data_IF_106321185468
#
_entry.id   IF_106321185468
#
_cell.length_a   1.000
_cell.length_b   1.000
_cell.length_c   1.000
_cell.angle_alpha   90.00
_cell.angle_beta   90.00
_cell.angle_gamma   90.00
#
_symmetry.space_group_name_H-M   'P 1'
#
loop_
_entity.id
_entity.type
_entity.pdbx_description
1 polymer ?
#
# COMPACT_ATOMS: atom_id res chain seq x y z
N UNK A 1 16.88 6.58 4.54
CA UNK A 1 16.81 5.18 3.56
C UNK A 1 17.51 4.35 4.47
N UNK A 2 19.07 3.90 4.25
CA UNK A 2 19.66 2.71 5.40
C UNK A 2 19.58 2.93 7.26
N UNK A 3 19.37 3.78 7.31
CA UNK A 3 18.89 3.87 9.03
C UNK A 3 17.55 3.35 9.16
N UNK A 4 17.07 3.71 8.35
CA UNK A 4 15.42 3.46 7.94
C UNK A 4 15.04 1.97 7.86
N UNK A 5 15.78 1.46 7.04
CA UNK A 5 15.36 -0.14 6.83
C UNK A 5 16.26 -1.02 7.92
N UNK A 6 17.24 -0.41 8.65
CA UNK A 6 17.89 -0.97 9.44
C UNK A 6 16.89 -0.97 10.62
N UNK A 7 15.99 0.18 11.08
CA UNK A 7 15.15 -0.19 12.39
C UNK A 7 13.95 -0.59 11.87
N UNK A 8 13.18 -0.42 11.01
CA UNK A 8 11.68 -0.80 10.70
C UNK A 8 11.14 -2.26 9.60
N UNK A 9 12.80 -2.48 8.88
CA UNK A 9 13.02 -3.60 8.47
C UNK A 9 14.09 -4.77 8.70
N UNK A 10 13.97 -4.88 10.35
CA UNK A 10 15.42 -5.50 10.38
C UNK A 10 16.05 -6.87 9.56
N UNK A 11 14.95 -7.77 9.61
CA UNK A 11 14.85 -8.64 8.89
C UNK A 11 15.30 -8.73 7.28
N UNK A 12 14.91 -7.93 6.60
CA UNK A 12 15.13 -7.53 5.53
C UNK A 12 16.75 -7.37 5.52
N UNK A 13 17.01 -6.03 6.13
CA UNK A 13 18.15 -5.47 6.01
C UNK A 13 19.68 -6.32 6.65
N UNK A 14 19.01 -7.77 7.84
CA UNK A 14 20.59 -8.69 8.50
C UNK A 14 20.16 -9.07 7.09
N UNK A 15 19.48 -10.14 6.65
CA UNK A 15 19.29 -10.92 5.15
C UNK A 15 20.15 -10.18 4.27
N UNK A 16 19.91 -9.33 3.52
CA UNK A 16 20.65 -8.57 2.44
C UNK A 16 21.98 -8.47 2.92
N UNK A 17 22.26 -7.85 4.25
CA UNK A 17 23.90 -7.66 4.69
C UNK A 17 24.53 -8.94 5.15
N UNK A 18 23.74 -9.72 5.25
CA UNK A 18 24.84 -11.23 5.24
C UNK A 18 24.79 -11.64 4.37
N UNK A 19 24.40 -11.88 2.84
CA UNK A 19 24.25 -11.88 1.77
C UNK A 19 25.26 -11.71 0.91
N UNK A 20 25.40 -9.99 1.19
CA UNK A 20 26.26 -9.50 0.29
C UNK A 20 27.51 -9.87 0.91
N UNK A 21 27.59 -9.63 2.37
CA UNK A 21 28.93 -9.88 2.83
C UNK A 21 29.73 -11.45 2.93
N UNK A 22 28.73 -12.01 3.10
CA UNK A 22 29.02 -13.41 1.88
C UNK A 22 29.33 -14.10 0.30
N UNK A 23 29.16 -12.83 -0.31
CA UNK A 23 29.19 -13.00 -1.35
C UNK A 23 28.39 -13.98 -1.99
N UNK A 24 27.53 -14.32 -1.06
CA UNK A 24 26.19 -14.81 -1.65
C UNK A 24 24.80 -14.88 -1.98
N UNK A 25 25.16 -13.52 -3.81
CA UNK A 25 23.69 -12.96 -3.63
C UNK A 25 23.21 -13.66 -4.64
N UNK A 26 21.70 -14.04 -4.40
CA UNK A 26 20.76 -14.94 -5.18
C UNK A 26 20.91 -13.83 -6.51
N UNK A 27 20.50 -14.71 -7.78
CA UNK A 27 20.30 -13.88 -9.03
C UNK A 27 18.53 -12.97 -8.60
N UNK A 28 17.77 -13.52 -8.10
CA UNK A 28 16.33 -13.59 -8.27
C UNK A 28 16.15 -13.21 -6.76
N UNK A 29 15.03 -12.17 -6.49
CA UNK A 29 14.47 -11.51 -5.74
C UNK A 29 13.04 -11.20 -5.43
N UNK A 30 11.78 -11.76 -4.48
CA UNK A 30 11.02 -11.41 -4.63
C UNK A 30 10.53 -11.12 -3.27
N UNK A 31 10.05 -8.96 -3.10
CA UNK A 31 9.56 -8.83 -2.04
C UNK A 31 8.22 -8.71 -2.15
N UNK A 32 7.65 -9.22 -1.10
CA UNK A 32 6.51 -9.55 -0.31
C UNK A 32 5.63 -8.52 -0.03
N UNK A 33 4.67 -7.83 -0.04
CA UNK A 33 4.59 -6.56 1.28
C UNK A 33 3.61 -5.31 0.44
N UNK A 34 3.44 -4.29 1.23
CA UNK A 34 2.78 -2.96 0.90
C UNK A 34 3.83 -2.45 0.63
N UNK A 35 5.07 -2.07 1.55
CA UNK A 35 6.26 -0.74 1.30
C UNK A 35 7.49 -1.24 0.92
N UNK A 36 7.18 -1.88 -0.20
CA UNK A 36 8.53 -2.68 -1.10
C UNK A 36 9.08 -1.75 -2.11
N UNK A 37 8.79 -0.63 -1.80
CA UNK A 37 9.55 0.56 -2.95
C UNK A 37 11.20 0.92 -2.11
N UNK A 38 10.96 1.12 -1.08
CA UNK A 38 12.39 1.89 -0.46
C UNK A 38 13.49 0.59 -0.13
N UNK A 39 12.70 -0.54 0.19
CA UNK A 39 13.88 -1.99 0.26
C UNK A 39 14.28 -2.65 -1.49
N UNK A 40 13.45 -2.42 -2.46
CA UNK A 40 13.40 -2.58 -3.58
C UNK A 40 14.55 -1.60 -4.16
N UNK A 41 14.77 -0.32 -4.20
CA UNK A 41 15.67 0.78 -4.36
C UNK A 41 16.60 0.18 -3.69
N UNK A 42 16.82 -0.35 -2.45
CA UNK A 42 18.27 -0.31 -1.59
C UNK A 42 18.72 -1.48 -1.82
N UNK A 43 17.71 -2.51 -2.56
CA UNK A 43 18.94 -3.84 -2.56
C UNK A 43 19.37 -3.43 -4.42
N UNK A 44 18.58 -3.06 -5.40
CA UNK A 44 19.12 -2.54 -6.89
C UNK A 44 20.79 -1.85 -6.19
N UNK A 45 20.29 -0.77 -5.66
CA UNK A 45 21.56 0.08 -5.12
C UNK A 45 23.12 -0.82 -4.67
N UNK A 46 22.41 -1.97 -3.93
CA UNK A 46 23.41 -2.63 -3.44
C UNK A 46 24.29 -3.43 -4.22
N UNK A 47 23.58 -4.08 -5.56
CA UNK A 47 24.21 -5.03 -6.22
C UNK A 47 24.37 -4.06 -7.38
N UNK A 48 25.16 -2.91 -7.17
CA UNK A 48 25.40 -1.86 -8.32
C UNK A 48 26.49 -1.28 -7.50
N UNK A 49 26.09 -0.91 -6.22
CA UNK A 49 27.39 0.02 -5.58
C UNK A 49 28.73 -0.93 -5.23
N UNK A 50 30.07 -0.32 -5.63
CA UNK A 50 31.14 -1.08 -5.02
C UNK A 50 31.54 -1.41 -3.40
N UNK A 51 30.95 -0.62 -2.61
CA UNK A 51 31.19 -1.39 -1.08
C UNK A 51 29.78 -2.33 -0.87
N UNK A 52 29.89 -2.62 0.53
CA UNK A 52 29.23 -4.24 0.45
C UNK A 52 27.55 -4.34 0.29
N UNK A 53 27.05 -3.13 0.97
CA UNK A 53 25.65 -2.71 0.48
C UNK A 53 25.66 -0.88 -0.05
N UNK A 54 24.78 -0.38 -0.57
CA UNK A 54 24.43 0.43 -0.96
C UNK A 54 24.64 1.93 0.22
N UNK A 55 25.59 2.70 -0.65
CA UNK A 55 26.46 3.73 0.40
C UNK A 55 25.71 5.04 0.27
N UNK A 56 24.62 4.81 -0.86
CA UNK A 56 23.94 5.98 -1.04
C UNK A 56 24.45 7.20 -1.57
N UNK A 57 25.92 7.61 -1.76
CA UNK A 57 26.51 8.65 -1.91
C UNK A 57 27.02 9.16 -3.52
N UNK A 58 27.43 7.47 -3.86
CA UNK A 58 28.04 7.17 -4.69
C UNK A 58 27.05 7.94 -6.32
N UNK A 59 27.60 7.92 -7.20
CA UNK A 59 27.06 8.37 -8.43
C UNK A 59 26.27 7.29 -8.87
N UNK A 60 26.66 5.42 -8.86
CA UNK A 60 25.95 5.11 -9.33
C UNK A 60 24.24 4.70 -8.75
N UNK A 61 24.89 4.71 -7.06
CA UNK A 61 23.46 4.80 -6.17
C UNK A 61 22.76 6.10 -6.43
N UNK A 62 23.22 7.12 -6.91
CA UNK A 62 22.15 7.93 -7.18
C UNK A 62 21.49 8.48 -8.56
N UNK A 63 22.41 7.87 -9.36
CA UNK A 63 21.56 7.31 -10.72
C UNK A 63 20.11 6.57 -10.71
N UNK A 64 20.63 4.74 -9.61
CA UNK A 64 19.48 4.38 -9.37
C UNK A 64 18.30 5.08 -8.56
N UNK A 65 18.39 5.58 -7.28
CA UNK A 65 17.29 6.22 -6.79
C UNK A 65 16.71 7.43 -7.80
N UNK A 66 17.49 8.07 -8.67
CA UNK A 66 16.46 8.78 -9.83
C UNK A 66 16.69 8.25 -11.25
N UNK A 67 16.17 6.97 -10.82
CA UNK A 67 15.91 5.90 -12.17
C UNK A 67 16.30 6.07 -13.18
N UNK A 68 17.84 6.95 -13.56
CA UNK A 68 18.39 6.97 -14.35
C UNK A 68 20.01 6.31 -14.58
N UNK A 69 19.97 4.66 -14.23
CA UNK A 69 21.14 3.71 -14.46
C UNK A 69 20.69 2.92 -15.77
N UNK A 70 21.38 3.40 -16.23
CA UNK A 70 21.23 2.33 -17.95
C UNK A 70 21.21 1.21 -18.06
N UNK A 71 21.74 0.11 -17.27
CA UNK A 71 21.28 -1.31 -17.15
C UNK A 71 20.20 -1.77 -16.21
N UNK A 72 19.51 -0.45 -15.68
CA UNK A 72 18.24 -1.13 -15.29
C UNK A 72 16.79 -0.81 -15.96
N UNK A 73 15.86 -2.13 -16.23
CA UNK A 73 14.76 -2.34 -17.05
C UNK A 73 13.56 -1.61 -15.73
N UNK A 74 12.89 -1.45 -16.05
CA UNK A 74 12.02 -1.14 -14.88
C UNK A 74 10.35 -1.23 -15.43
N UNK A 75 9.37 -2.24 -14.70
CA UNK A 75 8.01 -2.91 -15.40
C UNK A 75 7.07 -2.51 -14.11
N UNK A 76 5.96 -2.28 -14.40
CA UNK A 76 4.87 -1.96 -13.53
C UNK A 76 3.52 -2.60 -13.78
N UNK A 77 3.14 -3.60 -13.20
CA UNK A 77 2.09 -4.38 -13.79
C UNK A 77 0.43 -3.44 -13.14
N UNK A 78 1.08 -2.66 -12.32
CA UNK A 78 -0.34 -1.63 -11.81
C UNK A 78 -0.34 -0.87 -13.70
N UNK A 79 0.38 -0.32 -13.96
CA UNK A 79 0.28 0.77 -14.91
C UNK A 79 -0.10 0.14 -16.21
N UNK A 80 0.21 -1.16 -16.82
CA UNK A 80 0.01 -2.03 -17.63
C UNK A 80 -0.17 -3.37 -17.44
N UNK A 81 -0.81 -4.19 -17.77
CA UNK A 81 -0.55 -5.86 -17.66
C UNK A 81 0.52 -6.27 -18.05
N UNK A 82 1.51 -6.64 -17.41
CA UNK A 82 2.90 -7.28 -17.96
C UNK A 82 2.86 -8.53 -18.91
N UNK A 83 2.64 -8.11 -20.31
CA UNK A 83 2.81 -9.43 -21.04
C UNK A 83 4.07 -10.28 -21.74
N UNK A 84 3.73 -11.51 -22.33
CA UNK A 84 5.10 -12.12 -23.03
C UNK A 84 6.01 -11.27 -23.63
N UNK A 85 5.64 -9.86 -24.33
CA UNK A 85 6.33 -9.46 -25.12
C UNK A 85 7.04 -8.42 -24.44
N UNK A 86 6.74 -8.47 -23.10
CA UNK A 86 7.73 -7.09 -22.02
C UNK A 86 8.91 -7.78 -21.79
N UNK A 87 8.54 -9.13 -21.66
CA UNK A 87 9.79 -10.39 -21.16
C UNK A 87 10.70 -10.49 -22.40
N UNK A 88 10.42 -10.69 -23.07
CA UNK A 88 10.91 -10.96 -24.20
C UNK A 88 12.21 -9.84 -24.75
N UNK A 89 11.21 -8.35 -24.71
CA UNK A 89 12.21 -7.48 -25.11
C UNK A 89 13.25 -7.47 -23.94
N UNK A 90 13.01 -7.43 -22.35
CA UNK A 90 14.28 -7.47 -21.49
C UNK A 90 15.42 -8.48 -21.90
N UNK A 91 14.84 -10.05 -22.12
CA UNK A 91 15.64 -11.06 -22.79
C UNK A 91 16.37 -10.06 -23.68
N UNK A 92 15.77 -10.10 -24.55
CA UNK A 92 16.64 -9.27 -26.21
C UNK A 92 17.46 -8.15 -25.71
N UNK A 93 17.18 -6.91 -24.97
CA UNK A 93 18.06 -6.04 -24.15
C UNK A 93 19.32 -6.50 -23.50
N UNK A 94 19.07 -7.25 -22.62
CA UNK A 94 20.15 -7.96 -21.90
C UNK A 94 21.24 -8.91 -22.51
N UNK A 95 20.65 -9.36 -23.64
CA UNK A 95 22.17 -10.13 -24.91
C UNK A 95 22.82 -9.07 -25.54
N UNK A 96 22.51 -7.74 -25.61
CA UNK A 96 23.58 -6.77 -25.81
C UNK A 96 24.45 -6.57 -24.54
N UNK A 97 25.84 -5.49 -24.73
CA UNK A 97 26.61 -5.56 -23.75
C UNK A 97 26.47 -4.88 -22.80
N UNK A 98 26.99 -4.62 -21.34
CA UNK A 98 26.47 -3.63 -20.37
C UNK A 98 26.71 -2.14 -20.74
N UNK A 99 26.17 -1.29 -20.52
CA UNK A 99 26.42 0.05 -20.82
C UNK A 99 26.90 1.13 -19.56
N UNK A 100 27.08 0.18 -18.78
CA UNK A 100 27.51 1.29 -17.30
C UNK A 100 28.71 -0.13 -16.84
N UNK A 101 29.15 -1.10 -17.50
CA UNK A 101 30.13 -2.04 -16.89
C UNK A 101 29.87 -2.74 -15.67
N UNK A 102 28.61 -2.63 -15.01
CA UNK A 102 28.46 -3.50 -13.51
C UNK A 102 27.51 -4.24 -14.15
N UNK A 103 26.55 -4.41 -13.15
CA UNK A 103 25.36 -5.26 -12.52
C UNK A 103 24.17 -5.12 -13.89
N UNK A 104 23.50 -5.72 -14.42
CA UNK A 104 22.42 -5.35 -14.71
C UNK A 104 20.83 -5.93 -14.21
N UNK A 105 20.19 -5.32 -14.39
CA UNK A 105 19.00 -5.45 -13.24
C UNK A 105 17.85 -5.63 -13.84
N UNK A 106 16.55 -6.29 -13.75
CA UNK A 106 15.09 -6.44 -14.37
C UNK A 106 14.40 -5.86 -13.00
N UNK A 107 13.50 -4.92 -13.22
CA UNK A 107 12.64 -5.10 -11.66
C UNK A 107 11.19 -4.96 -12.65
N UNK A 108 10.63 -5.97 -11.75
CA UNK A 108 8.94 -5.95 -12.06
C UNK A 108 8.00 -5.79 -11.17
N UNK A 109 7.63 -4.69 -10.98
CA UNK A 109 6.42 -4.33 -9.74
C UNK A 109 5.47 -4.90 -10.35
N UNK A 110 4.54 -5.26 -8.85
CA UNK A 110 3.33 -6.02 -8.76
C UNK A 110 3.80 -7.37 -10.10
N UNK A 111 4.35 -7.87 -9.83
CA UNK A 111 4.25 -9.24 -10.73
C UNK A 111 2.44 -9.60 -11.03
N UNK A 112 1.99 -9.95 -9.83
CA UNK A 112 0.61 -10.38 -9.73
C UNK A 112 -0.25 -10.06 -10.73
N UNK A 113 0.08 -8.74 -11.59
CA UNK A 113 -0.40 -8.34 -13.04
C UNK A 113 0.10 -9.21 -13.88
N UNK A 114 1.00 -9.67 -14.06
CA UNK A 114 1.49 -10.19 -15.37
C UNK A 114 0.84 -11.77 -15.91
N UNK A 115 0.57 -11.78 -17.07
CA UNK A 115 0.12 -12.70 -17.51
C UNK A 115 0.39 -14.07 -17.23
N UNK A 116 -0.02 -15.40 -17.51
CA UNK A 116 0.16 -16.42 -17.42
C UNK A 116 1.62 -17.04 -18.08
N UNK A 117 1.35 -16.33 -19.63
CA UNK A 117 2.71 -16.34 -20.79
C UNK A 117 3.68 -15.69 -20.38
N UNK A 118 3.59 -14.44 -19.82
CA UNK A 118 4.73 -13.74 -19.30
C UNK A 118 5.34 -14.37 -17.93
N UNK A 119 4.73 -14.92 -17.24
CA UNK A 119 4.99 -16.02 -16.10
C UNK A 119 6.10 -16.67 -16.53
N UNK A 120 5.35 -17.96 -17.87
CA UNK A 120 6.20 -18.78 -17.87
C UNK A 120 7.58 -18.29 -19.17
N UNK A 121 7.16 -17.09 -19.46
CA UNK A 121 8.43 -16.65 -20.09
C UNK A 121 9.70 -16.43 -19.30
N UNK A 122 8.97 -15.84 -18.18
CA UNK A 122 10.25 -15.64 -17.07
C UNK A 122 10.61 -16.69 -16.39
N UNK A 123 10.42 -17.55 -16.42
CA UNK A 123 10.86 -18.84 -15.59
C UNK A 123 11.67 -19.25 -16.72
N UNK A 124 12.26 -19.47 -17.79
CA UNK A 124 13.40 -20.08 -18.37
C UNK A 124 14.45 -18.68 -17.90
N UNK A 125 14.38 -17.34 -17.75
CA UNK A 125 15.73 -16.36 -17.13
C UNK A 125 15.90 -16.89 -15.52
N UNK A 126 15.22 -17.29 -15.20
CA UNK A 126 15.28 -17.83 -13.46
C UNK A 126 15.75 -19.19 -13.68
N UNK A 127 15.56 -20.04 -14.93
CA UNK A 127 16.29 -21.25 -14.69
C UNK A 127 17.45 -21.37 -15.04
N UNK A 128 17.97 -20.51 -15.86
CA UNK A 128 19.27 -20.84 -16.60
C UNK A 128 19.68 -18.76 -16.23
N UNK A 129 20.56 -18.95 -14.95
CA UNK A 129 20.61 -17.16 -14.68
C UNK A 129 22.01 -17.07 -15.45
N UNK A 130 21.85 -16.01 -15.94
CA UNK A 130 23.43 -15.15 -16.65
C UNK A 130 24.36 -14.29 -15.44
N UNK A 131 25.38 -14.68 -15.45
CA UNK A 131 26.06 -13.86 -14.80
C UNK A 131 26.31 -12.82 -13.98
N UNK A 132 25.67 -11.56 -13.56
CA UNK A 132 25.82 -10.35 -13.55
C UNK A 132 24.16 -9.60 -14.13
N UNK A 133 23.23 -10.53 -14.04
CA UNK A 133 22.23 -10.04 -14.59
C UNK A 133 21.46 -10.46 -13.29
N UNK A 134 20.25 -10.07 -12.66
CA UNK A 134 19.82 -9.76 -10.95
C UNK A 134 18.32 -9.76 -11.86
N UNK A 135 17.41 -10.24 -11.04
CA UNK A 135 15.47 -10.14 -11.00
C UNK A 135 15.51 -9.50 -9.58
N UNK A 136 14.44 -8.52 -9.80
CA UNK A 136 13.96 -8.08 -8.72
C UNK A 136 12.82 -8.02 -8.79
N UNK A 137 11.92 -8.62 -7.95
CA UNK A 137 9.94 -8.57 -8.22
C UNK A 137 9.73 -7.92 -7.08
N UNK A 138 8.54 -7.67 -7.32
CA UNK A 138 7.27 -6.93 -5.82
C UNK A 138 5.93 -7.46 -6.22
N UNK A 139 5.61 -7.65 -5.06
CA UNK A 139 3.84 -8.12 -5.14
C UNK A 139 3.33 -7.97 -3.84
N UNK A 140 1.92 -7.78 -3.85
CA UNK A 140 1.43 -7.39 -2.27
C UNK A 140 1.10 -8.91 -2.17
N UNK A 141 0.79 -9.82 -3.05
CA UNK A 141 -0.32 -11.43 -2.97
C UNK A 141 0.39 -12.64 -3.40
N UNK A 142 1.51 -12.98 -2.73
CA UNK A 142 2.21 -13.86 -2.91
C UNK A 142 1.30 -15.29 -3.64
N UNK A 143 0.20 -15.59 -3.01
CA UNK A 143 -0.89 -16.82 -3.68
C UNK A 143 -0.63 -16.26 -5.37
N UNK A 144 -0.91 -15.22 -6.01
CA UNK A 144 -1.15 -14.96 -7.38
C UNK A 144 0.28 -15.36 -8.04
N UNK A 145 1.54 -15.73 -7.40
CA UNK A 145 2.85 -15.85 -8.28
C UNK A 145 3.10 -17.61 -8.25
N UNK A 146 3.39 -17.99 -9.37
CA UNK A 146 3.46 -19.37 -9.88
C UNK A 146 4.30 -19.64 -8.43
N UNK A 147 4.16 -21.09 -8.23
CA UNK A 147 5.30 -21.97 -7.04
C UNK A 147 6.29 -22.21 -8.04
N UNK A 148 6.41 -22.17 -8.85
CA UNK A 148 7.92 -22.76 -9.88
C UNK A 148 8.52 -21.05 -9.92
N UNK A 149 8.02 -20.24 -9.68
CA UNK A 149 8.80 -18.97 -9.53
C UNK A 149 9.17 -18.69 -8.31
N UNK A 150 8.34 -18.90 -7.23
CA UNK A 150 8.59 -18.67 -5.67
C UNK A 150 9.70 -19.45 -5.56
N UNK A 151 10.03 -21.03 -6.26
CA UNK A 151 11.09 -21.35 -5.73
C UNK A 151 12.46 -21.12 -6.11
N UNK A 152 12.37 -20.58 -7.41
CA UNK A 152 13.56 -19.82 -7.94
C UNK A 152 13.82 -18.19 -7.31
N UNK A 153 13.31 -17.72 -6.50
CA UNK A 153 13.47 -16.52 -6.00
C UNK A 153 13.93 -16.54 -4.22
N UNK A 154 14.46 -15.63 -3.98
CA UNK A 154 15.11 -15.32 -2.09
C UNK A 154 13.67 -14.29 -2.38
N UNK A 155 12.76 -15.31 -1.41
CA UNK A 155 11.19 -14.58 -0.96
C UNK A 155 11.85 -13.82 -0.01
N UNK A 156 11.56 -12.24 0.67
CA UNK A 156 11.51 -11.84 1.33
C UNK A 156 10.17 -10.85 1.82
N UNK A 157 9.82 -10.78 3.15
CA UNK A 157 8.40 -10.57 3.32
C UNK A 157 8.92 -9.34 3.94
N UNK A 158 7.93 -7.92 3.55
CA UNK A 158 8.49 -7.00 4.01
C UNK A 158 7.67 -6.45 4.91
N UNK A 159 7.32 -6.11 6.18
CA UNK A 159 6.60 -6.02 7.09
C UNK A 159 5.99 -4.34 6.99
N UNK A 160 4.74 -4.30 7.35
CA UNK A 160 3.75 -3.04 7.08
C UNK A 160 4.58 -2.11 8.36
N UNK A 161 4.79 -0.64 7.76
CA UNK A 161 4.66 0.30 9.15
C UNK A 161 4.00 0.01 10.35
N UNK A 162 4.31 0.08 11.63
CA UNK A 162 3.61 -0.14 12.52
C UNK A 162 2.46 1.26 12.67
N UNK A 163 1.40 1.36 13.51
CA UNK A 163 0.33 2.60 13.33
C UNK A 163 0.87 3.52 14.33
N UNK A 164 1.54 3.48 15.40
CA UNK A 164 2.75 3.88 16.23
C UNK A 164 3.82 4.63 15.58
N UNK A 165 4.67 4.15 14.45
CA UNK A 165 5.64 4.87 13.54
C UNK A 165 4.48 5.64 12.56
N UNK A 166 3.64 5.28 12.25
CA UNK A 166 2.82 6.20 10.81
C UNK A 166 2.24 7.33 11.98
N UNK A 167 1.48 7.22 13.09
CA UNK A 167 1.52 8.15 13.85
C UNK A 167 2.24 9.56 14.45
N UNK A 168 3.57 9.05 14.93
CA UNK A 168 4.74 9.69 14.79
C UNK A 168 5.20 10.44 13.73
N UNK A 169 5.33 9.68 12.58
CA UNK A 169 5.74 10.46 11.79
C UNK A 169 4.86 11.74 10.77
N UNK A 170 3.26 11.48 10.77
CA UNK A 170 2.81 12.19 10.50
C UNK A 170 2.42 13.36 11.57
N UNK A 171 2.82 13.24 12.50
CA UNK A 171 2.84 14.46 13.98
C UNK A 171 3.81 15.31 13.26
N UNK A 172 5.19 14.52 13.40
CA UNK A 172 6.68 15.25 12.62
C UNK A 172 6.00 16.05 11.83
N UNK A 173 4.95 15.80 10.82
CA UNK A 173 4.83 16.79 9.82
C UNK A 173 3.61 17.59 10.07
N UNK A 174 3.49 17.88 11.24
CA UNK A 174 2.50 18.98 11.37
C UNK A 174 1.04 18.48 11.22
N UNK A 175 0.35 16.78 10.52
CA UNK A 175 -0.14 16.72 10.75
C UNK A 175 -1.27 16.49 12.32
N UNK A 176 -2.69 16.86 12.52
CA UNK A 176 -3.09 16.75 13.63
C UNK A 176 -3.40 15.14 14.33
N UNK A 177 -3.15 14.94 15.55
CA UNK A 177 -3.11 13.92 16.26
C UNK A 177 -4.32 13.08 15.77
N UNK A 178 -5.51 13.40 15.24
CA UNK A 178 -6.40 12.90 15.86
C UNK A 178 -6.70 12.52 13.92
N UNK A 179 -6.45 12.74 13.01
CA UNK A 179 -5.72 12.95 11.81
C UNK A 179 -4.91 11.83 11.56
N UNK A 180 -3.49 12.33 11.99
CA UNK A 180 -2.57 10.85 12.06
C UNK A 180 -2.92 9.50 12.60
N UNK A 181 -4.07 9.51 13.85
CA UNK A 181 -4.69 8.18 14.00
C UNK A 181 -5.30 7.79 13.18
N UNK A 182 -6.19 8.62 12.62
CA UNK A 182 -7.74 7.82 11.94
C UNK A 182 -6.25 7.47 10.52
N UNK A 183 -5.06 7.84 9.65
CA UNK A 183 -4.64 7.94 8.29
C UNK A 183 -3.89 6.62 9.08
N UNK A 184 -3.39 6.41 10.33
CA UNK A 184 -2.41 4.96 10.49
C UNK A 184 -3.45 3.97 10.96
N UNK A 185 -5.10 3.95 10.37
CA UNK A 185 -6.11 2.95 10.22
C UNK A 185 -6.35 3.11 8.83
N UNK A 186 -5.94 4.14 8.19
CA UNK A 186 -6.31 3.79 6.58
C UNK A 186 -4.97 3.31 5.60
N UNK A 187 -3.79 3.55 6.16
CA UNK A 187 -2.92 2.97 5.33
C UNK A 187 -2.00 2.38 6.25
N UNK A 188 -0.89 1.60 5.83
CA UNK A 188 0.13 1.17 6.86
C UNK A 188 1.27 1.07 5.83
N UNK A 189 1.69 2.26 5.07
CA UNK A 189 2.62 2.70 4.50
C UNK A 189 2.84 4.43 4.56
N UNK A 190 3.79 4.44 5.16
CA UNK A 190 4.72 6.08 5.43
C UNK A 190 3.99 6.90 4.32
N UNK A 191 4.36 6.94 3.07
CA UNK A 191 4.35 7.19 2.00
C UNK A 191 3.15 7.68 1.00
N UNK A 192 2.04 6.73 1.47
CA UNK A 192 0.81 6.73 1.13
C UNK A 192 -0.19 7.17 2.55
N UNK A 193 0.38 7.27 3.77
CA UNK A 193 -0.55 7.83 4.38
C UNK A 193 0.08 9.50 4.64
N UNK A 194 1.12 9.85 4.04
CA UNK A 194 1.48 11.11 4.32
C UNK A 194 0.68 11.89 3.19
N UNK A 195 0.62 11.64 2.06
CA UNK A 195 -0.19 11.83 0.91
C UNK A 195 -1.94 12.09 1.11
N UNK A 196 -2.12 10.79 2.41
CA UNK A 196 -4.15 11.15 2.54
C UNK A 196 -4.22 12.15 3.10
N UNK A 197 -3.32 13.16 3.79
CA UNK A 197 -4.25 14.41 4.63
C UNK A 197 -3.84 15.35 3.78
N UNK A 198 -4.97 15.57 3.04
CA UNK A 198 -5.35 17.02 2.35
C UNK A 198 -6.87 17.86 2.52
N UNK A 199 -7.12 18.73 1.99
CA UNK A 199 -8.84 19.02 2.23
C UNK A 199 -9.85 18.49 1.71
N UNK A 200 -9.62 17.40 1.00
CA UNK A 200 -10.49 16.49 0.69
C UNK A 200 -10.42 15.20 2.53
N UNK A 201 -9.70 15.09 2.83
CA UNK A 201 -9.46 14.54 3.65
C UNK A 201 -9.98 15.00 5.16
N UNK A 202 -9.87 16.27 5.45
CA UNK A 202 -10.57 17.15 6.40
C UNK A 202 -12.57 17.22 6.16
N UNK A 203 -12.39 17.34 5.11
CA UNK A 203 -13.88 17.46 4.66
C UNK A 203 -14.71 16.27 4.92
N UNK A 204 -14.19 14.98 4.43
CA UNK A 204 -14.49 13.75 4.49
C UNK A 204 -14.71 13.10 6.11
N UNK A 205 -13.52 13.68 6.90
CA UNK A 205 -13.94 14.41 8.55
C UNK A 205 -14.97 14.55 8.96
N UNK A 206 -15.66 15.88 8.50
CA UNK A 206 -16.34 16.47 8.96
C UNK A 206 -17.88 15.69 8.59
N UNK A 207 -17.60 14.95 7.45
CA UNK A 207 -18.80 14.62 6.69
C UNK A 207 -18.91 13.45 7.60
N UNK A 208 -18.13 12.46 7.92
CA UNK A 208 -18.47 11.66 9.06
C UNK A 208 -19.18 12.09 10.22
N UNK A 209 -18.46 13.12 10.90
CA UNK A 209 -19.47 13.56 11.94
C UNK A 209 -21.15 13.88 12.01
N UNK A 210 -21.17 14.88 10.96
CA UNK A 210 -22.57 14.87 10.47
C UNK A 210 -23.26 14.03 10.02
N UNK A 211 -23.15 12.60 9.28
CA UNK A 211 -23.30 11.44 9.18
C UNK A 211 -24.13 10.54 10.34
N UNK A 212 -23.18 10.08 11.59
CA UNK A 212 -23.01 9.42 12.74
C UNK A 212 -23.84 10.98 13.53
N UNK A 213 -24.28 11.92 13.57
CA UNK A 213 -25.28 12.94 14.40
C UNK A 213 -26.46 12.75 13.24
N UNK A 214 -26.26 12.12 12.09
CA UNK A 214 -27.55 12.41 11.19
C UNK A 214 -28.40 10.70 11.61
N UNK A 215 -27.41 9.71 11.62
CA UNK A 215 -27.80 8.51 11.92
C UNK A 215 -28.37 8.38 12.98
N UNK A 216 -28.20 8.88 14.21
CA UNK A 216 -28.70 8.25 15.35
C UNK A 216 -29.53 9.78 16.10
N UNK A 217 -29.58 10.94 16.05
CA UNK A 217 -30.52 11.93 16.39
C UNK A 217 -31.34 12.79 15.41
N UNK A 218 -31.17 12.28 13.77
CA UNK A 218 -31.86 12.94 12.97
C UNK A 218 -31.82 12.94 11.99
N UNK A 219 -32.37 11.70 11.83
CA UNK A 219 -32.39 10.51 10.79
C UNK A 219 -33.44 10.70 9.31
N UNK A 220 -34.38 12.05 9.35
CA UNK A 220 -34.38 12.73 8.43
C UNK A 220 -34.19 13.64 7.62
N UNK A 221 -32.79 14.09 7.75
CA UNK A 221 -31.48 14.29 7.18
C UNK A 221 -31.13 13.31 7.28
N UNK A 222 -30.59 12.42 7.22
CA UNK A 222 -29.45 11.86 6.57
C UNK A 222 -29.58 11.22 5.18
N UNK A 223 -30.24 11.41 4.29
CA UNK A 223 -30.40 11.60 2.68
C UNK A 223 -29.78 12.60 2.11
N UNK A 224 -30.33 13.60 2.61
CA UNK A 224 -30.13 14.72 2.12
C UNK A 224 -28.99 15.29 2.22
N UNK A 225 -28.44 15.20 3.49
CA UNK A 225 -26.78 15.55 3.82
C UNK A 225 -25.79 14.86 3.04
N UNK A 226 -25.81 13.93 3.10
CA UNK A 226 -25.01 12.60 2.29
C UNK A 226 -25.21 13.11 0.50
N UNK A 227 -26.84 13.31 0.09
CA UNK A 227 -26.76 13.33 -1.42
C UNK A 227 -26.41 15.40 -1.72
N UNK A 228 -26.82 15.88 -0.63
CA UNK A 228 -26.12 17.56 -0.76
C UNK A 228 -25.10 17.78 -0.97
N UNK A 229 -24.24 17.52 -0.08
CA UNK A 229 -22.54 17.55 0.83
C UNK A 229 -22.31 16.85 0.56
N UNK A 230 -22.32 15.67 0.88
CA UNK A 230 -21.12 14.16 0.22
C UNK A 230 -21.39 14.09 -1.07
N UNK A 231 -22.16 13.97 -2.16
CA UNK A 231 -22.33 12.68 -3.50
C UNK A 231 -22.23 14.03 -3.83
N UNK A 232 -22.49 15.85 -3.61
CA UNK A 232 -22.26 16.86 -4.61
C UNK A 232 -21.22 17.05 -5.03
N UNK A 233 -20.34 17.27 -4.21
CA UNK A 233 -19.19 17.46 -4.12
C UNK A 233 -17.95 16.31 -4.58
N UNK A 234 -18.09 15.08 -3.90
CA UNK A 234 -16.97 14.09 -3.72
C UNK A 234 -17.88 12.62 -4.68
N UNK A 235 -18.01 12.09 -5.80
CA UNK A 235 -18.63 11.35 -6.48
C UNK A 235 -17.64 10.30 -6.76
N UNK A 236 -16.45 10.17 -6.69
CA UNK A 236 -15.56 9.40 -7.37
C UNK A 236 -15.36 8.59 -6.41
N UNK A 237 -15.26 6.70 -6.89
CA UNK A 237 -15.36 5.71 -5.84
C UNK A 237 -14.52 5.96 -4.92
N UNK A 238 -12.86 6.46 -5.16
CA UNK A 238 -11.64 6.53 -4.16
C UNK A 238 -12.52 7.26 -3.11
N UNK A 239 -12.94 8.55 -3.34
CA UNK A 239 -13.44 9.56 -2.38
C UNK A 239 -14.92 8.93 -1.51
N UNK A 240 -15.44 8.20 -2.22
CA UNK A 240 -16.36 7.43 -1.33
C UNK A 240 -15.70 6.22 -0.71
N UNK A 241 -14.88 5.59 -1.18
CA UNK A 241 -14.34 4.87 -0.48
C UNK A 241 -13.97 4.81 1.13
N UNK A 242 -12.73 5.99 0.78
CA UNK A 242 -12.21 7.16 2.33
C UNK A 242 -13.59 7.37 3.08
N UNK A 243 -14.58 7.81 2.88
CA UNK A 243 -15.47 8.30 3.18
C UNK A 243 -15.73 7.09 3.99
N UNK A 244 -16.30 5.64 3.75
CA UNK A 244 -17.09 4.64 4.41
C UNK A 244 -15.73 3.70 5.10
N UNK A 245 -14.63 3.68 4.64
CA UNK A 245 -13.44 3.38 5.65
C UNK A 245 -13.65 4.22 6.88
N UNK A 246 -13.24 5.65 6.68
CA UNK A 246 -13.74 6.78 7.79
C UNK A 246 -15.13 6.27 8.62
N UNK A 247 -16.01 6.41 8.23
CA UNK A 247 -17.41 5.91 9.01
C UNK A 247 -17.65 4.13 9.51
N UNK A 248 -16.65 3.63 9.21
CA UNK A 248 -16.06 2.30 9.76
C UNK A 248 -15.54 2.35 10.97
N UNK A 249 -14.41 2.88 11.29
CA UNK A 249 -13.63 3.57 12.25
C UNK A 249 -14.96 4.20 13.04
N UNK A 250 -15.45 5.56 12.71
CA UNK A 250 -16.66 6.22 14.14
C UNK A 250 -17.47 4.91 14.04
N UNK A 251 -17.93 4.05 13.51
CA UNK A 251 -18.96 3.41 14.15
C UNK A 251 -18.64 2.84 15.17
N UNK A 252 -17.62 1.89 15.06
CA UNK A 252 -16.29 1.22 15.76
C UNK A 252 -16.14 2.22 17.14
N UNK A 253 -15.97 3.48 16.87
CA UNK A 253 -15.38 4.54 17.82
C UNK A 253 -16.99 4.30 19.36
N UNK A 254 -18.15 4.18 18.25
CA UNK A 254 -19.69 4.49 19.17
C UNK A 254 -19.43 3.24 19.98
N UNK A 255 -19.12 1.89 19.39
CA UNK A 255 -19.26 0.56 20.59
C UNK A 255 -17.95 0.20 21.31
N UNK A 256 -16.64 1.47 20.88
CA UNK A 256 -15.42 1.52 21.97
C UNK A 256 -15.73 2.51 23.18
N UNK A 257 -16.53 3.52 22.98
CA UNK A 257 -17.49 4.65 23.96
C UNK A 257 -17.84 3.70 24.88
N UNK A 258 -19.13 3.04 24.48
CA UNK A 258 -20.07 1.86 24.97
C UNK A 258 -19.25 1.26 26.44
N UNK A 259 -18.35 0.39 25.75
CA UNK A 259 -17.25 -0.36 26.11
C UNK A 259 -16.14 0.12 27.26
N UNK A 260 -15.87 1.44 27.30
CA UNK A 260 -14.97 2.23 28.09
C UNK A 260 -13.59 1.67 27.60
N UNK A 261 -13.18 1.95 25.76
CA UNK A 261 -12.30 1.70 24.92
C UNK A 261 -11.84 2.86 24.81
N UNK A 262 -10.77 2.94 24.13
CA UNK A 262 -10.05 3.69 23.42
C UNK A 262 -10.58 4.44 21.66
N UNK A 263 -10.80 5.11 21.91
CA UNK A 263 -11.51 6.01 20.39
C UNK A 263 -10.33 6.53 19.73
N UNK A 264 -10.50 6.30 18.11
CA UNK A 264 -9.81 7.44 17.13
C UNK A 264 -10.34 8.65 17.00
N UNK A 265 -11.68 8.63 17.05
CA UNK A 265 -12.01 10.08 16.52
C UNK A 265 -12.27 10.49 18.08
N UNK A 266 -11.44 11.48 18.67
CA UNK A 266 -11.32 11.50 20.28
C UNK A 266 -12.53 13.35 20.37
N UNK A 267 -12.16 13.68 19.41
CA UNK A 267 -12.71 15.29 19.07
C UNK A 267 -14.25 14.70 18.82
N UNK A 268 -14.63 13.36 18.65
CA UNK A 268 -16.26 12.85 18.57
C UNK A 268 -16.93 12.35 19.70
N UNK A 269 -16.05 12.77 21.13
CA UNK A 269 -16.66 11.31 22.40
C UNK A 269 -17.54 11.88 22.92
N UNK A 270 -18.15 13.63 22.63
CA UNK A 270 -19.22 14.00 23.64
C UNK A 270 -20.50 14.09 22.26
N UNK A 271 -20.37 13.17 21.16
CA UNK A 271 -21.10 13.24 20.02
C UNK A 271 -21.36 11.49 20.17
N UNK A 272 -20.52 10.60 20.74
CA UNK A 272 -20.87 9.39 20.88
C UNK A 272 -21.47 8.88 21.92
N UNK A 273 -20.93 9.51 22.94
CA UNK A 273 -21.44 9.33 24.63
C UNK A 273 -23.09 9.09 24.77
N UNK A 274 -23.92 9.78 24.18
CA UNK A 274 -25.46 9.77 24.14
C UNK A 274 -25.96 8.65 23.66
N UNK A 275 -24.98 8.25 22.46
CA UNK A 275 -25.50 6.88 21.44
C UNK A 275 -25.93 5.40 22.51
N UNK A 276 -27.53 5.45 22.36
CA UNK A 276 -27.55 4.53 23.27
C UNK A 276 -28.59 3.09 22.55
N UNK A 277 -28.09 2.60 21.69
CA UNK A 277 -27.84 1.24 20.71
C UNK A 277 -27.87 -0.10 21.20
N UNK A 278 -27.98 -1.09 20.77
CA UNK A 278 -27.75 -2.40 21.03
C UNK A 278 -26.50 -2.71 20.56
N UNK A 279 -25.33 -3.40 21.13
CA UNK A 279 -24.41 -4.06 20.04
C UNK A 279 -24.46 -4.63 19.26
N UNK A 280 -25.45 -5.45 19.06
CA UNK A 280 -26.03 -6.00 18.03
C UNK A 280 -26.51 -5.36 16.80
N UNK A 281 -27.26 -4.03 17.10
CA UNK A 281 -27.15 -2.82 15.93
C UNK A 281 -26.19 -2.29 15.23
N UNK A 282 -25.10 -1.71 16.52
CA UNK A 282 -23.70 -1.81 15.67
C UNK A 282 -23.32 -2.64 14.77
N UNK A 283 -22.97 -3.57 15.62
CA UNK A 283 -22.68 -5.06 14.94
C UNK A 283 -22.84 -5.50 13.40
N UNK A 284 -24.25 -5.32 13.07
CA UNK A 284 -25.09 -4.97 11.90
C UNK A 284 -24.94 -4.23 11.16
N UNK A 285 -24.59 -2.72 11.46
CA UNK A 285 -23.92 -1.58 11.12
C UNK A 285 -23.09 -1.39 10.40
N UNK A 286 -21.65 -2.13 10.91
CA UNK A 286 -20.75 -2.41 10.59
C UNK A 286 -20.56 -3.51 9.76
N UNK A 287 -21.12 -4.61 9.74
CA UNK A 287 -21.69 -5.64 8.16
C UNK A 287 -21.90 -5.02 7.29
N UNK A 288 -22.97 -4.26 7.10
CA UNK A 288 -23.42 -3.26 6.12
C UNK A 288 -22.25 -2.31 5.73
N UNK A 289 -21.61 -1.99 6.59
CA UNK A 289 -20.54 -0.94 6.04
C UNK A 289 -19.49 -1.45 5.04
N UNK A 290 -19.28 -2.78 6.06
CA UNK A 290 -18.17 -3.59 5.03
C UNK A 290 -18.36 -3.94 3.79
N UNK A 291 -19.77 -4.75 3.86
CA UNK A 291 -19.90 -5.21 2.70
C UNK A 291 -19.99 -3.74 1.19
N UNK A 292 -20.27 -2.64 1.84
CA UNK A 292 -20.46 -1.55 0.89
C UNK A 292 -19.32 -1.17 0.44
N UNK A 293 -18.30 -1.42 1.17
CA UNK A 293 -16.85 -0.75 1.13
C UNK A 293 -16.10 -2.12 0.12
N UNK A 294 -16.63 -3.18 -0.10
CA UNK A 294 -16.20 -4.28 -0.93
C UNK A 294 -17.14 -4.27 -1.78
N UNK A 295 -18.05 -3.92 -2.49
CA UNK A 295 -19.15 -3.80 -3.17
C UNK A 295 -18.41 -2.58 -4.38
N UNK A 296 -18.12 -1.46 -3.48
CA UNK A 296 -17.24 -0.26 -4.28
C UNK A 296 -16.16 -0.22 -5.17
N UNK A 297 -15.68 -1.65 -4.89
CA UNK A 297 -14.60 -1.77 -5.72
C UNK A 297 -15.20 -2.53 -6.98
N UNK A 298 -15.55 -3.07 -7.21
CA UNK A 298 -16.64 -3.07 -8.41
C UNK A 298 -17.13 -2.26 -9.16
N UNK A 299 -17.84 -3.00 -10.33
CA UNK A 299 -18.30 -1.32 -11.22
C UNK A 299 -19.72 -1.35 -10.70
N UNK A 300 -19.86 -0.40 -9.62
CA UNK A 300 -21.50 0.10 -9.58
C UNK A 300 -21.42 1.63 -9.17
N UNK A 301 -22.64 1.55 -9.24
CA UNK A 301 -23.10 3.38 -9.54
C UNK A 301 -23.11 3.61 -7.87
N UNK A 302 -22.18 4.37 -7.61
CA UNK A 302 -21.58 4.99 -6.53
C UNK A 302 -22.96 5.61 -5.68
N UNK A 303 -23.82 6.50 -6.36
CA UNK A 303 -25.08 7.20 -5.29
C UNK A 303 -26.44 6.16 -5.24
N UNK A 304 -26.43 4.85 -6.11
CA UNK A 304 -27.22 4.09 -5.41
C UNK A 304 -26.60 2.99 -4.63
N UNK A 305 -25.35 2.98 -4.22
CA UNK A 305 -24.71 2.28 -3.47
C UNK A 305 -25.04 2.68 -2.31
N UNK A 306 -25.08 3.90 -2.02
CA UNK A 306 -25.11 5.19 -0.63
C UNK A 306 -26.48 5.29 -0.36
N UNK A 307 -27.33 5.33 -1.41
CA UNK A 307 -28.86 5.36 -0.78
C UNK A 307 -29.20 4.02 -0.38
N UNK A 308 -28.67 3.05 -0.85
CA UNK A 308 -28.66 1.62 0.17
C UNK A 308 -28.06 1.36 0.92
N UNK A 309 -27.21 2.04 1.34
CA UNK A 309 -26.50 1.85 2.61
C UNK A 309 -27.27 2.73 3.39
N UNK A 310 -27.79 3.99 3.65
CA UNK A 310 -28.97 4.79 4.04
C UNK A 310 -29.93 3.83 4.81
N UNK A 311 -30.23 2.95 3.95
CA UNK A 311 -31.97 2.98 4.02
C UNK A 311 -31.42 1.78 5.20
N UNK A 312 -30.28 1.02 4.75
CA UNK A 312 -30.30 -0.54 5.95
C UNK A 312 -29.60 -0.07 6.97
N UNK A 313 -29.28 0.74 6.88
CA UNK A 313 -28.23 1.48 8.41
C UNK A 313 -29.44 2.28 9.50
#
# INVERSE_FOLDING_TARGET
>A
MKEYLREHQPLFYNLIYNEFSQNKIPHAFLLVGNNTEKPLIFLAMSLICDQTLACMQCNDCRKVAQNKYGDIIRLNGKDSSIKKGDIELIQNTFKKSSLEGKAKIYIIENIDYATPEAMNTLLKMLEEPTEGIYALFTTKNKNRILPTVLSRCQVIEIKPDSRENIIKHLIDLDIPNEAAAIISYLSNDLDEAKNLYDERFEYMQVQVKNFIEDLYFKRNNLIINVQTNLLKKYKERNDIKLFLNMLLLAIKDVFHVKHNQKIIFKSSYELFKPINVSDQTIIKQIEIILEAINIIESNVNVALLMDSLMYRL
#
